data_IF_809704588208
#
_entry.id   IF_809704588208
#
_cell.length_a   1.000
_cell.length_b   1.000
_cell.length_c   1.000
_cell.angle_alpha   90.00
_cell.angle_beta   90.00
_cell.angle_gamma   90.00
#
_symmetry.space_group_name_H-M   'P 1'
#
loop_
_entity.id
_entity.type
_entity.pdbx_description
1 polymer ?
#
# COMPACT_ATOMS: atom_id res chain seq x y z
N UNK A 1 2.81 -4.92 -16.93
CA UNK A 1 2.87 -5.06 -15.73
C UNK A 1 3.50 -3.80 -14.96
N UNK A 2 3.28 -2.93 -14.41
CA UNK A 2 4.49 -1.95 -14.35
C UNK A 2 5.48 -2.75 -13.10
N UNK A 3 6.66 -2.50 -13.37
CA UNK A 3 7.44 -2.88 -13.18
C UNK A 3 7.99 -2.45 -11.72
N UNK A 4 7.44 -1.38 -11.18
CA UNK A 4 7.78 -0.59 -10.07
C UNK A 4 6.45 -0.86 -8.86
N UNK A 5 7.12 -0.13 -7.94
CA UNK A 5 6.00 -0.49 -6.73
C UNK A 5 5.04 1.07 -6.96
N UNK A 6 3.59 1.08 -6.39
CA UNK A 6 2.73 1.77 -6.57
C UNK A 6 2.52 2.63 -5.64
N UNK A 7 2.87 2.18 -4.69
CA UNK A 7 2.58 3.42 -3.46
C UNK A 7 4.09 3.77 -3.20
N UNK A 8 4.10 4.73 -2.76
CA UNK A 8 5.15 5.56 -2.03
C UNK A 8 5.70 4.90 -0.37
N UNK A 9 7.00 4.78 -0.08
CA UNK A 9 7.29 3.96 1.05
C UNK A 9 7.06 5.62 2.32
N UNK A 10 7.20 6.89 1.84
CA UNK A 10 6.56 8.05 2.65
C UNK A 10 5.31 7.75 3.05
N UNK A 11 4.34 7.41 2.30
CA UNK A 11 2.99 7.33 2.34
C UNK A 11 2.59 6.68 3.63
N UNK A 12 3.53 5.12 3.91
CA UNK A 12 3.38 4.36 4.70
C UNK A 12 3.78 4.69 6.13
N UNK A 13 4.79 5.61 6.49
CA UNK A 13 5.38 5.57 7.37
C UNK A 13 4.20 7.10 7.53
N UNK A 14 3.58 7.51 7.14
CA UNK A 14 2.62 8.87 7.37
C UNK A 14 1.61 7.58 7.68
N UNK A 15 1.18 7.49 7.70
CA UNK A 15 -0.18 6.04 8.00
C UNK A 15 0.05 5.68 9.47
N UNK A 16 1.77 5.17 9.34
CA UNK A 16 1.60 3.81 10.40
C UNK A 16 2.13 4.84 11.78
N UNK A 17 2.38 5.89 11.79
CA UNK A 17 2.70 7.75 12.58
C UNK A 17 1.48 7.73 12.87
N UNK A 18 0.79 8.16 12.24
CA UNK A 18 -0.61 8.58 12.35
C UNK A 18 -1.92 7.54 13.19
N UNK A 19 -1.09 5.98 12.82
CA UNK A 19 -1.72 5.20 14.09
C UNK A 19 -1.02 5.11 15.16
N UNK A 20 -0.44 5.96 15.47
CA UNK A 20 1.02 6.10 17.00
C UNK A 20 2.12 5.32 17.08
N UNK A 21 2.59 4.94 15.49
CA UNK A 21 3.79 4.28 15.50
C UNK A 21 4.71 5.65 15.97
N UNK A 22 5.67 5.83 17.14
CA UNK A 22 6.46 6.14 17.23
C UNK A 22 7.54 6.23 15.98
N UNK A 23 8.07 4.87 16.08
CA UNK A 23 9.04 4.70 14.82
C UNK A 23 8.38 4.20 14.09
N UNK A 24 9.55 4.16 13.06
CA UNK A 24 9.09 2.85 11.71
C UNK A 24 10.17 2.48 10.50
N UNK A 25 10.40 1.64 10.88
CA UNK A 25 11.59 1.29 9.90
C UNK A 25 11.42 0.81 8.29
N UNK A 26 11.92 0.63 7.78
CA UNK A 26 11.88 0.71 6.02
C UNK A 26 11.33 -0.40 5.98
N UNK A 27 11.94 -1.62 6.34
CA UNK A 27 11.34 -3.08 6.13
C UNK A 27 10.05 -2.79 6.13
N UNK A 28 8.98 -2.10 7.99
CA UNK A 28 8.08 -2.27 8.32
C UNK A 28 7.06 -1.38 6.73
N UNK A 29 7.77 -0.23 6.64
CA UNK A 29 7.03 0.55 5.72
C UNK A 29 6.47 -0.12 3.98
N UNK A 30 7.45 -1.26 4.14
CA UNK A 30 7.81 -2.10 3.23
C UNK A 30 6.62 -3.00 2.64
N UNK A 31 6.23 -3.59 3.75
CA UNK A 31 5.67 -4.79 4.17
C UNK A 31 3.69 -4.07 4.53
N UNK A 32 4.26 -2.86 4.74
CA UNK A 32 2.47 -2.73 4.83
C UNK A 32 1.94 -2.21 3.27
N UNK A 33 3.66 -1.49 2.29
CA UNK A 33 2.84 -1.59 1.45
C UNK A 33 2.50 -2.37 -0.04
N UNK A 34 3.36 -3.48 0.45
CA UNK A 34 2.81 -5.13 -0.31
C UNK A 34 1.44 -5.44 0.10
N UNK A 35 1.21 -5.45 1.15
CA UNK A 35 -0.30 -5.88 1.83
C UNK A 35 -1.00 -4.86 1.26
N UNK A 36 -1.05 -3.66 0.96
CA UNK A 36 -1.75 -2.57 0.26
C UNK A 36 -1.92 -2.45 -0.87
N UNK A 37 -0.70 -3.25 -1.64
CA UNK A 37 -0.66 -3.05 -3.17
C UNK A 37 -1.54 -4.20 -3.66
N UNK A 38 -1.44 -5.46 -2.41
CA UNK A 38 -2.52 -6.99 -2.78
C UNK A 38 -3.91 -6.52 -2.70
N UNK A 39 -4.10 -5.82 -1.64
CA UNK A 39 -5.57 -5.35 -1.49
C UNK A 39 -6.16 -4.40 -2.64
N UNK A 40 -4.95 -3.63 -3.10
CA UNK A 40 -5.68 -2.61 -3.80
C UNK A 40 -6.05 -3.45 -5.24
N UNK A 41 -4.89 -4.34 -6.10
CA UNK A 41 -5.28 -5.00 -7.04
C UNK A 41 -6.58 -5.60 -6.77
N UNK A 42 -6.86 -6.32 -5.80
CA UNK A 42 -7.99 -6.89 -5.86
C UNK A 42 -8.91 -6.27 -5.94
N UNK A 43 -9.46 -5.09 -5.18
CA UNK A 43 -10.30 -3.88 -5.45
C UNK A 43 -10.40 -3.60 -6.74
N UNK A 44 -9.30 -3.52 -7.23
CA UNK A 44 -9.27 -2.75 -9.02
C UNK A 44 -10.15 -3.66 -9.64
N UNK A 45 -9.66 -4.82 -9.54
CA UNK A 45 -10.23 -6.15 -10.37
C UNK A 45 -11.63 -5.71 -10.26
N UNK A 46 -12.18 -6.18 -8.73
CA UNK A 46 -13.99 -6.17 -9.09
C UNK A 46 -14.24 -4.75 -9.06
N UNK A 47 -13.83 -3.16 -9.41
CA UNK A 47 -13.98 -2.71 -10.13
C UNK A 47 -13.89 -2.35 -11.26
N UNK A 48 -13.15 -2.76 -12.01
CA UNK A 48 -13.24 -3.29 -13.97
C UNK A 48 -14.44 -4.35 -13.84
N UNK A 49 -14.76 -5.50 -13.42
CA UNK A 49 -15.40 -5.89 -13.29
C UNK A 49 -16.88 -5.54 -13.62
N UNK A 50 -17.53 -4.76 -12.38
CA UNK A 50 -18.43 -3.82 -12.29
C UNK A 50 -18.69 -2.51 -13.07
N UNK A 51 -17.37 -1.90 -13.75
CA UNK A 51 -17.54 -0.86 -14.56
C UNK A 51 -18.14 -1.17 -16.20
N UNK A 52 -18.73 -2.91 -16.40
CA UNK A 52 -18.71 -3.42 -17.88
C UNK A 52 -20.09 -4.15 -18.16
#
# INVERSE_FOLDING_TARGET
MSSGPEFGLAAMYRVMKKSGAERVSDDAADELRKVLEEVAERIAKQAVDLSV
#
